data_IF_504703981500
#
_entry.id   IF_504703981500
#
_cell.length_a   1.000
_cell.length_b   1.000
_cell.length_c   1.000
_cell.angle_alpha   90.00
_cell.angle_beta   90.00
_cell.angle_gamma   90.00
#
_symmetry.space_group_name_H-M   'P 1'
#
loop_
_entity.id
_entity.type
_entity.pdbx_description
1 polymer ?
#
# COMPACT_ATOMS: atom_id res chain seq x y z
N UNK A 1 -19.64 -12.45 -17.82
CA UNK A 1 -18.79 -10.68 -17.53
C UNK A 1 -19.45 -10.06 -18.56
N UNK A 2 -20.18 -9.48 -19.11
CA UNK A 2 -20.42 -8.90 -20.25
C UNK A 2 -18.81 -7.47 -20.54
N UNK A 3 -17.47 -8.07 -20.49
CA UNK A 3 -17.18 -7.65 -20.93
C UNK A 3 -16.24 -7.85 -22.46
N UNK A 4 -16.25 -6.83 -23.88
CA UNK A 4 -16.19 -7.26 -24.80
C UNK A 4 -14.55 -7.55 -25.25
N UNK A 5 -14.70 -8.25 -26.31
CA UNK A 5 -12.65 -8.95 -26.03
C UNK A 5 -12.12 -8.10 -27.46
N UNK A 6 -11.03 -7.97 -27.28
CA UNK A 6 -10.23 -7.13 -27.90
C UNK A 6 -10.62 -5.53 -28.14
N UNK A 7 -11.33 -5.10 -27.27
CA UNK A 7 -11.43 -4.07 -26.95
C UNK A 7 -10.15 -3.33 -26.04
N UNK A 8 -9.80 -2.32 -26.41
CA UNK A 8 -8.70 -0.99 -25.91
C UNK A 8 -9.32 -0.56 -24.58
N UNK A 9 -9.35 -0.55 -23.29
CA UNK A 9 -9.73 0.19 -22.43
C UNK A 9 -9.08 1.50 -21.90
N UNK A 10 -9.79 2.92 -21.76
CA UNK A 10 -8.89 3.66 -21.74
C UNK A 10 -8.75 3.75 -20.55
N UNK A 11 -7.94 5.13 -19.49
CA UNK A 11 -8.03 4.91 -18.21
C UNK A 11 -9.09 5.98 -17.81
N UNK A 12 -10.13 6.25 -18.08
CA UNK A 12 -11.41 6.80 -18.08
C UNK A 12 -12.63 5.28 -18.10
N UNK A 13 -12.20 4.55 -18.74
CA UNK A 13 -13.21 3.19 -18.70
C UNK A 13 -12.69 2.55 -17.28
N UNK A 14 -11.62 2.72 -17.29
CA UNK A 14 -10.92 1.53 -15.72
C UNK A 14 -11.43 2.46 -14.29
N UNK A 15 -11.22 3.50 -14.61
CA UNK A 15 -11.53 4.55 -13.38
C UNK A 15 -12.60 5.82 -13.73
N UNK A 16 -13.69 5.46 -13.57
CA UNK A 16 -14.33 7.08 -14.37
C UNK A 16 -14.50 8.06 -13.83
N UNK A 17 -14.22 8.01 -12.10
CA UNK A 17 -14.13 9.40 -11.85
C UNK A 17 -13.09 9.75 -10.68
N UNK A 18 -12.51 10.68 -10.39
CA UNK A 18 -11.96 10.93 -8.54
C UNK A 18 -12.88 10.70 -7.67
N UNK A 19 -13.74 10.10 -7.28
CA UNK A 19 -14.22 9.37 -6.36
C UNK A 19 -13.07 8.43 -5.76
N UNK A 20 -12.38 8.51 -5.76
CA UNK A 20 -11.09 6.77 -5.67
C UNK A 20 -10.04 7.15 -4.74
N UNK A 21 -9.50 6.28 -3.85
CA UNK A 21 -8.45 6.33 -3.26
C UNK A 21 -7.44 5.46 -3.52
N UNK A 22 -6.19 5.88 -3.91
CA UNK A 22 -5.56 4.80 -4.07
C UNK A 22 -4.39 4.78 -3.04
N UNK A 23 -4.44 3.52 -2.57
CA UNK A 23 -3.06 3.23 -1.49
C UNK A 23 -1.82 1.81 -1.79
N UNK A 24 -0.58 2.23 -1.61
CA UNK A 24 0.07 1.70 -2.05
C UNK A 24 1.13 0.99 -0.96
N UNK A 25 1.56 0.04 0.15
CA UNK A 25 2.80 -0.06 1.13
C UNK A 25 4.04 -0.71 0.39
N UNK A 26 5.38 -0.49 0.49
CA UNK A 26 6.26 -1.04 0.07
C UNK A 26 6.56 -2.68 0.84
N UNK A 27 6.54 -3.81 0.15
CA UNK A 27 6.76 -5.06 0.88
C UNK A 27 8.29 -4.59 0.79
N UNK A 28 8.90 -4.80 -0.44
CA UNK A 28 10.60 -4.94 -1.11
C UNK A 28 10.72 -3.26 -1.25
N UNK A 29 12.26 -2.49 -1.38
CA UNK A 29 12.47 -1.43 -1.93
C UNK A 29 12.31 -0.89 -3.37
N UNK A 30 11.42 -0.17 -3.82
CA UNK A 30 11.64 0.02 -5.11
C UNK A 30 11.91 1.81 -5.20
N UNK A 31 11.72 2.32 -6.20
CA UNK A 31 11.68 3.69 -6.84
C UNK A 31 10.60 4.46 -5.93
N UNK A 32 9.54 4.13 -5.92
CA UNK A 32 8.72 4.45 -5.46
C UNK A 32 8.47 4.75 -3.67
N UNK A 33 8.38 3.62 -3.22
CA UNK A 33 8.76 3.36 -1.77
C UNK A 33 9.64 2.41 -1.19
N UNK A 34 10.01 2.95 -0.18
CA UNK A 34 11.10 1.78 0.64
C UNK A 34 9.93 0.78 1.02
N UNK A 35 10.60 -0.40 0.97
CA UNK A 35 10.34 -1.67 1.43
C UNK A 35 10.43 -1.48 3.16
N UNK A 36 9.49 -2.92 3.42
CA UNK A 36 9.19 -2.89 4.96
C UNK A 36 10.98 -3.13 5.37
N UNK A 37 11.31 -2.65 6.65
CA UNK A 37 12.34 -2.89 7.24
C UNK A 37 12.30 -3.08 8.76
N UNK A 38 13.21 -4.05 9.26
CA UNK A 38 13.01 -4.45 10.76
C UNK A 38 14.04 -4.00 11.61
N UNK A 39 13.90 -3.19 12.36
CA UNK A 39 15.08 -3.12 13.79
C UNK A 39 14.71 -3.41 15.12
N UNK A 40 15.12 -4.87 15.89
CA UNK A 40 14.74 -5.30 17.01
C UNK A 40 13.09 -5.16 16.45
N UNK A 41 12.25 -4.75 17.75
CA UNK A 41 11.03 -4.89 17.96
C UNK A 41 10.14 -3.72 16.75
N UNK A 42 10.62 -3.03 16.02
CA UNK A 42 10.39 -1.90 15.44
C UNK A 42 9.86 -2.57 13.39
N UNK A 43 9.20 -2.68 13.36
CA UNK A 43 9.29 -2.78 12.23
C UNK A 43 8.39 -1.24 11.22
N UNK A 44 9.26 -0.41 10.00
CA UNK A 44 8.71 0.31 9.61
C UNK A 44 8.32 -0.01 8.00
N UNK A 45 7.59 0.83 7.85
CA UNK A 45 7.01 0.82 6.34
C UNK A 45 6.45 2.21 5.95
N UNK A 46 6.42 2.23 4.40
CA UNK A 46 6.26 3.27 3.58
C UNK A 46 5.12 3.22 3.20
N UNK A 47 4.15 4.07 2.94
CA UNK A 47 3.24 3.43 2.30
C UNK A 47 2.38 5.21 1.54
N UNK A 48 2.28 5.31 -0.01
CA UNK A 48 1.95 5.86 -0.68
C UNK A 48 0.11 5.79 -0.63
N UNK A 49 -0.66 7.39 -0.05
CA UNK A 49 -2.37 7.33 -0.05
C UNK A 49 -2.08 8.58 -1.22
N UNK A 50 -3.17 8.03 -2.07
CA UNK A 50 -3.90 9.29 -3.12
C UNK A 50 -5.21 9.35 -3.35
N UNK A 51 -5.90 10.44 -2.82
CA UNK A 51 -7.11 10.95 -3.05
C UNK A 51 -7.31 11.59 -4.17
N UNK A 52 -7.99 11.33 -4.85
CA UNK A 52 -8.52 11.87 -6.49
C UNK A 52 -9.30 13.38 -6.26
N UNK A 53 -10.34 12.68 -5.29
CA UNK A 53 -11.17 14.17 -5.30
C UNK A 53 -10.66 15.01 -4.94
N UNK A 54 -9.99 15.00 -3.50
CA UNK A 54 -9.10 16.30 -2.68
C UNK A 54 -7.56 16.57 -3.58
N UNK A 55 -7.51 15.66 -4.51
CA UNK A 55 -6.25 15.90 -4.87
C UNK A 55 -5.09 15.71 -3.71
N UNK A 56 -5.71 14.97 -2.83
CA UNK A 56 -4.61 15.08 -1.88
C UNK A 56 -3.06 13.95 -1.95
N UNK A 57 -2.13 13.99 -1.43
CA UNK A 57 -0.98 12.77 -1.74
C UNK A 57 -0.01 12.82 -0.96
N UNK A 58 -0.41 11.65 0.26
CA UNK A 58 0.21 11.41 1.36
C UNK A 58 1.26 10.57 1.45
N UNK A 59 3.02 10.92 1.80
CA UNK A 59 3.43 9.88 1.78
C UNK A 59 3.50 9.66 3.44
N UNK A 60 3.12 8.61 3.89
CA UNK A 60 3.18 7.72 5.13
C UNK A 60 4.16 7.41 5.64
N UNK A 61 4.85 7.53 6.72
CA UNK A 61 5.88 6.32 7.18
C UNK A 61 5.43 5.80 8.71
N UNK A 62 5.34 4.71 9.08
CA UNK A 62 5.15 4.36 9.98
C UNK A 62 6.03 3.44 10.47
N UNK A 63 6.21 3.65 12.01
CA UNK A 63 6.49 2.61 13.06
C UNK A 63 5.69 1.84 13.71
N UNK A 64 5.54 0.07 14.09
CA UNK A 64 5.03 -0.58 14.03
C UNK A 64 6.11 -1.60 15.44
N UNK A 65 5.29 -1.33 16.43
CA UNK A 65 5.92 -2.00 17.34
C UNK A 65 5.07 -3.55 17.64
N UNK A 66 6.63 -4.54 16.97
CA UNK A 66 6.04 -5.79 16.83
C UNK A 66 5.62 -7.00 17.79
N UNK A 67 6.17 -6.78 18.55
CA UNK A 67 6.26 -6.92 20.33
C UNK A 67 5.01 -7.11 20.70
N UNK A 68 4.05 -5.56 19.98
CA UNK A 68 2.64 -5.71 20.76
C UNK A 68 1.63 -6.15 19.75
N UNK A 69 1.96 -7.14 18.78
CA UNK A 69 1.10 -7.58 17.83
C UNK A 69 0.80 -9.19 18.08
N UNK A 70 -0.34 -9.40 17.36
CA UNK A 70 -0.31 -11.17 17.46
C UNK A 70 0.74 -12.22 17.65
N UNK A 71 -0.15 -12.94 18.62
CA UNK A 71 1.28 -13.87 18.61
C UNK A 71 1.87 -14.98 17.34
N UNK A 72 0.33 -15.13 16.62
CA UNK A 72 0.86 -16.08 15.26
C UNK A 72 2.09 -14.90 14.64
N UNK A 73 1.36 -13.50 14.76
CA UNK A 73 2.91 -13.03 13.72
C UNK A 73 4.24 -12.98 14.40
N UNK A 74 4.43 -13.26 15.94
CA UNK A 74 5.53 -13.25 16.90
C UNK A 74 6.41 -14.93 16.01
N UNK A 75 5.53 -15.62 16.17
CA UNK A 75 5.84 -17.18 15.66
C UNK A 75 6.16 -17.08 14.06
N UNK A 76 6.24 -16.39 13.35
CA UNK A 76 6.55 -16.08 12.27
C UNK A 76 8.03 -15.42 12.06
N UNK A 77 8.30 -14.75 12.85
CA UNK A 77 9.37 -13.94 13.13
C UNK A 77 10.23 -14.23 14.52
N UNK A 78 10.12 -15.74 14.86
CA UNK A 78 11.63 -16.22 15.55
C UNK A 78 11.41 -15.65 17.09
N UNK A 79 10.40 -14.66 17.56
CA UNK A 79 9.99 -13.61 18.54
C UNK A 79 9.28 -14.10 19.50
#
# INVERSE_FOLDING_TARGET
MNVPVNTVLKLEDLVRDDNIVFVATGITSGELLKGIKRRGNIASTETLLIRGKSRTIRKIQSDHYVDRKDNELLSLLDL
#
